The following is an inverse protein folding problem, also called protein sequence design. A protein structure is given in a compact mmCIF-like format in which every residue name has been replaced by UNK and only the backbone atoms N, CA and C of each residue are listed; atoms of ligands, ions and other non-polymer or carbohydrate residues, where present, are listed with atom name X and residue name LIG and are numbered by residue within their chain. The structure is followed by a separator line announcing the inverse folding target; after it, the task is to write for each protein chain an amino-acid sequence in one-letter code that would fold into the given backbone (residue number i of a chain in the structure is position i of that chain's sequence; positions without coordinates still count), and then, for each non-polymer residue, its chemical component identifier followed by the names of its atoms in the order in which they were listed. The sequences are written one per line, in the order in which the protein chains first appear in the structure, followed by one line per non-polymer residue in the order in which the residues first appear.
data_IF_964999910101
#
_entry.id   IF_964999910101
#
_cell.length_a   1.000
_cell.length_b   1.000
_cell.length_c   1.000
_cell.angle_alpha   90.00
_cell.angle_beta   90.00
_cell.angle_gamma   90.00
#
_symmetry.space_group_name_H-M   'P 1'
#
loop_
_entity.id
_entity.type
_entity.pdbx_description
1 polymer ?
#
# COMPACT_ATOMS: atom_id res chain seq x y z
N UNK A 1 -6.95 0.62 -13.14
CA UNK A 1 -5.80 0.17 -13.80
C UNK A 1 -4.73 -0.33 -13.29
N UNK A 2 -4.14 -1.73 -13.93
CA UNK A 2 -3.00 -2.46 -13.07
C UNK A 2 -1.73 -1.58 -13.52
N UNK A 3 -1.29 -1.75 -12.55
CA UNK A 3 0.58 -0.92 -12.92
C UNK A 3 1.38 -1.44 -13.90
N UNK A 4 2.33 -0.82 -14.78
CA UNK A 4 2.38 -2.09 -15.98
C UNK A 4 3.66 -3.54 -15.33
N UNK A 5 3.64 -3.18 -14.33
CA UNK A 5 4.71 -3.98 -13.77
C UNK A 5 3.82 -5.46 -13.14
N UNK A 6 2.85 -5.25 -11.95
CA UNK A 6 2.53 -5.77 -11.14
C UNK A 6 0.44 -6.35 -11.53
N UNK A 7 0.11 -7.22 -11.10
CA UNK A 7 -1.56 -7.98 -11.28
C UNK A 7 -2.24 -7.09 -10.52
N UNK A 8 -1.81 -6.25 -9.66
CA UNK A 8 -2.71 -5.10 -9.01
C UNK A 8 -2.52 -3.94 -8.81
N UNK A 9 -3.52 -3.43 -8.21
CA UNK A 9 -3.32 -1.43 -8.11
C UNK A 9 -3.34 -1.33 -6.89
N UNK A 10 -3.04 -0.25 -6.28
CA UNK A 10 -3.16 -0.08 -4.73
C UNK A 10 -4.55 0.54 -4.27
N UNK A 11 -5.42 1.05 -5.87
CA UNK A 11 -6.93 1.23 -4.98
C UNK A 11 -7.69 -0.63 -5.02
N UNK A 12 -7.07 -1.33 -5.23
CA UNK A 12 -7.64 -2.77 -5.46
C UNK A 12 -7.18 -3.57 -3.95
N UNK A 13 -5.88 -2.88 -3.59
CA UNK A 13 -5.33 -3.22 -2.01
C UNK A 13 -6.19 -2.24 -0.95
N UNK A 14 -6.54 -1.63 -1.58
CA UNK A 14 -6.91 -0.66 -0.27
C UNK A 14 -8.77 -1.01 -0.29
N UNK A 15 -9.32 -1.77 -1.06
CA UNK A 15 -10.79 -1.72 -0.97
C UNK A 15 -10.60 -3.22 -0.39
N UNK A 16 -9.80 -4.30 -0.49
CA UNK A 16 -9.52 -5.55 0.34
C UNK A 16 -9.49 -4.90 2.48
N UNK A 17 -8.19 -3.65 2.23
CA UNK A 17 -7.97 -3.35 3.51
C UNK A 17 -9.64 -2.96 4.14
N UNK A 18 -10.58 -2.82 3.27
CA UNK A 18 -12.09 -2.07 4.12
C UNK A 18 -12.78 -3.45 4.22
N UNK A 19 -12.84 -4.48 3.72
CA UNK A 19 -13.47 -5.63 3.98
C UNK A 19 -13.14 -6.51 5.29
N UNK A 20 -14.39 -6.83 6.05
CA UNK A 20 -14.07 -7.51 7.09
C UNK A 20 -14.63 -9.15 7.10
N UNK A 21 -13.75 -10.25 8.24
CA UNK A 21 -13.71 -11.16 8.44
C UNK A 21 -14.31 -12.01 7.02
N UNK A 22 -15.24 -12.45 7.20
CA UNK A 22 -15.05 -13.40 5.90
C UNK A 22 -15.29 -13.05 4.91
N UNK A 23 -16.32 -11.47 4.61
CA UNK A 23 -16.42 -10.89 3.44
C UNK A 23 -15.15 -10.65 2.55
N UNK A 24 -13.58 -10.58 3.64
CA UNK A 24 -12.28 -10.32 3.12
C UNK A 24 -11.79 -11.81 2.64
N UNK A 25 -12.20 -12.84 3.40
CA UNK A 25 -11.66 -14.11 2.77
C UNK A 25 -12.36 -14.27 1.32
N UNK A 26 -13.62 -14.30 1.25
CA UNK A 26 -14.51 -14.47 -0.12
C UNK A 26 -14.08 -13.26 -1.12
N UNK A 27 -13.81 -12.37 -0.56
CA UNK A 27 -13.07 -11.43 -1.96
C UNK A 27 -11.70 -11.83 -2.42
N UNK A 28 -10.72 -12.26 -1.41
CA UNK A 28 -9.44 -13.13 -1.86
C UNK A 28 -9.90 -14.35 -2.78
N UNK A 29 -10.70 -15.06 -2.31
CA UNK A 29 -10.45 -16.33 -3.18
C UNK A 29 -11.33 -16.08 -4.46
N UNK A 30 -12.18 -15.22 -4.76
CA UNK A 30 -12.96 -15.01 -5.93
C UNK A 30 -12.35 -14.14 -6.99
N UNK A 31 -11.86 -13.13 -6.29
CA UNK A 31 -11.34 -11.67 -7.47
C UNK A 31 -9.67 -12.15 -7.05
N UNK A 32 -9.10 -12.95 -6.67
CA UNK A 32 -7.62 -13.37 -6.57
C UNK A 32 -7.10 -14.25 -7.34
N UNK A 33 -7.69 -15.25 -6.97
CA UNK A 33 -7.89 -16.90 -6.67
C UNK A 33 -7.10 -17.31 -5.42
N UNK A 34 -7.25 -16.74 -3.97
CA UNK A 34 -6.78 -17.22 -3.06
C UNK A 34 -5.23 -16.66 -3.08
N UNK A 35 -5.16 -17.10 -1.74
CA UNK A 35 -3.64 -16.02 -1.07
C UNK A 35 -2.79 -16.71 -2.21
N UNK A 36 -2.69 -17.71 -2.28
CA UNK A 36 -1.38 -17.99 -3.98
C UNK A 36 -1.68 -17.11 -5.27
N UNK A 37 -2.59 -16.70 -5.77
CA UNK A 37 -3.32 -16.01 -6.77
C UNK A 37 -2.25 -14.33 -6.42
N UNK A 38 -3.37 -14.13 -5.13
CA UNK A 38 -3.00 -12.64 -4.76
C UNK A 38 -1.22 -12.38 -4.66
N UNK A 39 -0.29 -13.18 -4.20
CA UNK A 39 1.37 -13.23 -3.79
C UNK A 39 1.37 -13.43 -5.46
N UNK A 40 0.93 -14.09 -6.02
CA UNK A 40 1.53 -13.83 -7.82
C UNK A 40 1.46 -12.64 -8.59
N UNK A 41 -0.11 -11.78 -8.12
CA UNK A 41 -0.09 -10.70 -8.50
C UNK A 41 0.93 -9.65 -7.93
N UNK A 42 0.98 -9.76 -6.69
CA UNK A 42 2.50 -9.29 -5.90
C UNK A 42 3.72 -9.58 -6.12
N UNK A 43 3.88 -10.68 -6.98
CA UNK A 43 5.22 -11.07 -7.26
C UNK A 43 6.30 -11.33 -5.52
N UNK A 44 5.03 -12.00 -4.80
CA UNK A 44 6.13 -12.25 -3.48
C UNK A 44 6.05 -13.88 -3.55
N UNK A 45 6.75 -14.05 -3.15
CA UNK A 45 7.04 -15.58 -2.73
C UNK A 45 6.04 -16.02 -0.91
N UNK A 46 5.06 -16.62 -0.77
CA UNK A 46 4.35 -17.19 0.22
C UNK A 46 5.22 -17.32 1.32
N UNK A 47 6.29 -18.11 1.15
CA UNK A 47 7.32 -18.22 2.12
C UNK A 47 7.85 -17.40 3.14
N UNK A 48 8.78 -17.00 1.45
CA UNK A 48 10.31 -16.57 1.54
C UNK A 48 9.87 -14.81 1.71
N UNK A 49 8.48 -14.12 1.23
CA UNK A 49 8.84 -12.79 1.09
C UNK A 49 9.14 -12.77 -0.29
N UNK A 50 10.10 -11.07 -0.09
CA UNK A 50 10.68 -10.74 -1.17
C UNK A 50 12.39 -10.35 -1.25
N UNK A 51 13.17 -10.26 -2.37
CA UNK A 51 13.96 -9.93 -2.15
C UNK A 51 14.44 -8.70 -1.08
N UNK A 52 15.70 -8.89 -0.57
CA UNK A 52 16.22 -7.45 0.48
C UNK A 52 17.29 -6.73 -0.18
N UNK A 53 16.97 -6.47 -1.48
CA UNK A 53 17.94 -5.72 -2.38
C UNK A 53 17.42 -4.35 -2.46
N UNK A 54 18.28 -3.27 -2.25
CA UNK A 54 17.45 -2.07 -2.92
C UNK A 54 17.24 -1.85 -4.41
N UNK A 55 17.32 -2.35 -5.12
CA UNK A 55 16.42 -2.32 -6.55
C UNK A 55 15.09 -3.13 -6.26
N UNK A 56 14.66 -3.85 -5.79
CA UNK A 56 13.19 -4.53 -5.52
C UNK A 56 12.99 -3.62 -4.94
N UNK A 57 13.45 -2.99 -3.67
CA UNK A 57 12.25 -2.28 -2.74
C UNK A 57 12.40 -0.94 -3.20
N UNK A 58 13.32 -0.22 -4.05
CA UNK A 58 12.98 1.18 -5.07
C UNK A 58 11.57 0.76 -5.76
N UNK A 59 11.90 0.01 -6.52
CA UNK A 59 10.48 -0.30 -7.31
C UNK A 59 9.17 -0.25 -6.98
N UNK A 60 9.20 -1.59 -5.86
CA UNK A 60 8.18 -1.74 -4.82
C UNK A 60 7.57 -0.05 -4.16
N UNK A 61 8.07 0.41 -4.06
CA UNK A 61 8.11 2.03 -3.25
C UNK A 61 7.84 2.83 -4.59
N UNK A 62 8.31 2.88 -5.60
CA UNK A 62 7.40 3.10 -7.02
C UNK A 62 6.33 2.73 -7.38
N UNK A 63 6.12 1.67 -7.42
CA UNK A 63 4.67 0.92 -7.91
C UNK A 63 3.61 1.29 -6.72
N UNK A 64 4.09 0.87 -5.16
CA UNK A 64 2.78 1.08 -4.23
C UNK A 64 3.18 2.52 -3.34
N UNK A 65 3.87 3.17 -3.21
CA UNK A 65 4.35 4.19 -2.49
C UNK A 65 5.18 3.74 -1.08
N UNK A 66 5.75 4.68 -0.40
CA UNK A 66 5.69 4.19 0.79
C UNK A 66 4.95 4.01 1.91
N UNK A 67 5.65 3.17 2.65
CA UNK A 67 4.59 2.53 4.10
C UNK A 67 5.57 3.82 4.80
N UNK A 68 4.89 5.13 4.72
CA UNK A 68 5.38 6.40 6.07
C UNK A 68 4.07 7.03 6.20
N UNK A 69 3.76 7.10 7.21
CA UNK A 69 3.13 8.07 8.50
C UNK A 69 3.37 9.20 7.92
N UNK A 70 3.00 10.48 6.86
CA UNK A 70 3.69 11.51 6.95
C UNK A 70 3.44 12.35 8.43
N UNK A 71 4.14 12.98 8.87
CA UNK A 71 4.48 13.91 10.33
C UNK A 71 3.11 15.00 9.79
N UNK A 72 2.44 15.61 10.33
CA UNK A 72 1.77 16.76 10.39
C UNK A 72 2.28 17.74 10.05
N UNK A 73 2.54 18.36 9.43
CA UNK A 73 3.20 19.57 8.16
C UNK A 73 3.22 20.68 9.32
N UNK A 74 3.82 20.71 10.07
CA UNK A 74 4.18 22.17 11.36
C UNK A 74 3.20 23.48 10.37
N UNK A 75 2.83 24.44 12.09
CA UNK A 75 2.28 25.17 11.27
C UNK A 75 3.42 26.40 11.14
N UNK A 76 2.84 26.98 10.12
CA UNK A 76 3.64 27.97 9.43
C UNK A 76 3.97 29.26 10.65
N UNK A 77 5.30 29.95 10.21
CA UNK A 77 5.66 30.99 11.16
C UNK A 77 4.30 32.01 11.29
N UNK A 78 4.24 32.09 10.08
CA UNK A 78 2.84 33.42 10.19
C UNK A 78 1.59 32.78 10.95
N UNK A 79 1.10 31.50 10.58
CA UNK A 79 -0.04 30.84 11.78
C UNK A 79 0.75 31.14 12.89
N UNK A 80 1.81 30.59 13.44
CA UNK A 80 2.14 31.55 14.73
C UNK A 80 2.30 32.39 15.61
N UNK A 81 2.74 33.52 14.70
CA UNK A 81 2.64 34.49 15.02
C UNK A 81 1.17 35.53 15.42
N UNK A 82 0.09 35.34 13.82
CA UNK A 82 -1.01 35.34 14.13
C UNK A 82 -2.08 35.18 15.20
N UNK A 83 -1.47 33.61 15.81
CA UNK A 83 -2.03 33.09 16.93
C UNK A 83 -1.32 33.37 18.27
N UNK A 84 -0.52 34.33 18.44
CA UNK A 84 0.35 35.18 19.81
C UNK A 84 0.00 36.48 19.66
N UNK A 85 -0.65 36.52 18.63
CA UNK A 85 -1.15 38.33 18.71
C UNK A 85 -2.81 38.46 19.07
N UNK A 86 -3.57 37.19 19.02
CA UNK A 86 -4.80 37.50 19.28
C UNK A 86 -4.99 37.25 21.06
#
# INVERSE_FOLDING_TARGET
MSNSEYGISIEDLKKLMVARKQEGREAIDSEYGGTDGLCGKLKTDPQNGIPNNSDELERRRNAFGANEIPPHPPKSFFTLVWEALQ
#
